data_IF_238308627380
#
_entry.id   IF_238308627380
#
_cell.length_a   1.000
_cell.length_b   1.000
_cell.length_c   1.000
_cell.angle_alpha   90.00
_cell.angle_beta   90.00
_cell.angle_gamma   90.00
#
_symmetry.space_group_name_H-M   'P 1'
#
loop_
_entity.id
_entity.type
_entity.pdbx_description
1 polymer ?
#
# COMPACT_ATOMS: atom_id res chain seq x y z
N UNK A 1 10.29 -7.76 -2.11
CA UNK A 1 10.64 -6.97 -1.25
C UNK A 1 10.14 -5.34 -2.04
N UNK A 2 10.61 -5.03 -3.45
CA UNK A 2 10.21 -3.94 -3.73
C UNK A 2 8.30 -3.00 -2.89
N UNK A 3 7.59 -3.93 -3.37
CA UNK A 3 6.05 -3.47 -2.39
C UNK A 3 6.28 -2.57 -1.06
N UNK A 4 7.13 -3.51 -0.29
CA UNK A 4 7.65 -3.02 1.25
C UNK A 4 8.55 -1.68 1.49
N UNK A 5 9.06 -1.56 0.31
CA UNK A 5 10.28 0.00 0.34
C UNK A 5 9.33 0.87 -0.07
N UNK A 6 7.92 0.60 -1.03
CA UNK A 6 7.64 1.69 -1.74
C UNK A 6 6.28 2.10 -0.67
N UNK A 7 5.47 1.38 0.11
CA UNK A 7 5.06 1.29 1.08
C UNK A 7 5.70 2.43 2.07
N UNK A 8 6.40 1.56 2.56
CA UNK A 8 7.75 2.56 3.63
C UNK A 8 8.16 4.06 2.99
N UNK A 9 8.72 4.37 2.26
CA UNK A 9 8.79 5.61 1.36
C UNK A 9 7.87 6.31 1.35
N UNK A 10 6.46 6.19 0.35
CA UNK A 10 5.37 6.56 -0.15
C UNK A 10 4.15 6.97 0.77
N UNK A 11 4.08 5.89 1.98
CA UNK A 11 2.75 5.85 2.70
C UNK A 11 3.37 6.50 4.36
N UNK A 12 4.61 6.53 4.59
CA UNK A 12 5.32 6.75 5.97
C UNK A 12 5.25 5.62 6.90
N UNK A 13 5.27 3.98 6.15
CA UNK A 13 5.05 2.89 7.01
C UNK A 13 6.18 2.27 7.83
N UNK A 14 5.71 1.71 8.45
CA UNK A 14 6.97 0.99 9.51
C UNK A 14 7.47 -0.57 9.01
N UNK A 15 8.47 -0.98 9.27
CA UNK A 15 9.10 -2.36 8.34
C UNK A 15 7.50 -3.42 8.65
N UNK A 16 7.45 -3.50 9.62
CA UNK A 16 6.03 -4.05 9.67
C UNK A 16 5.40 -3.99 9.21
N UNK A 17 4.33 -3.23 9.44
CA UNK A 17 3.19 -2.62 8.36
C UNK A 17 3.38 -2.88 6.81
N UNK A 18 4.58 -2.89 7.02
CA UNK A 18 4.93 -3.23 5.10
C UNK A 18 4.74 -4.16 4.71
N UNK A 19 5.58 -5.62 5.67
CA UNK A 19 5.19 -7.05 5.51
C UNK A 19 3.91 -7.18 5.47
N UNK A 20 3.18 -6.46 6.67
CA UNK A 20 1.55 -6.58 6.44
C UNK A 20 0.89 -6.65 5.19
N UNK A 21 1.00 -5.27 5.21
CA UNK A 21 0.79 -5.07 3.52
C UNK A 21 1.12 -5.83 2.26
N UNK A 22 2.32 -6.16 1.85
CA UNK A 22 2.90 -6.96 1.02
C UNK A 22 2.14 -8.69 1.25
N UNK A 23 1.73 -9.23 2.63
CA UNK A 23 1.52 -10.46 2.60
C UNK A 23 -0.30 -10.47 2.37
N UNK A 24 -0.87 -9.20 2.36
CA UNK A 24 -2.36 -9.23 2.50
C UNK A 24 -2.04 -9.14 0.65
N UNK A 25 -1.39 -8.37 0.22
CA UNK A 25 -1.52 -8.66 -1.39
C UNK A 25 -1.25 -9.95 -2.28
N UNK A 26 -0.24 -10.26 -1.40
CA UNK A 26 -0.11 -12.00 -2.45
C UNK A 26 -1.47 -12.77 -2.07
N UNK A 27 -2.30 -12.95 -0.76
CA UNK A 27 -3.69 -13.26 -0.50
C UNK A 27 -4.55 -12.95 -1.55
N UNK A 28 -4.97 -11.92 -1.70
CA UNK A 28 -5.92 -11.39 -2.27
C UNK A 28 -7.19 -11.07 -2.05
N UNK A 29 -7.53 -11.55 -0.93
CA UNK A 29 -8.47 -11.10 0.17
C UNK A 29 -9.04 -9.48 -0.03
N UNK A 30 -10.20 -9.63 -0.78
CA UNK A 30 -10.91 -8.60 -0.56
C UNK A 30 -11.08 -7.83 0.63
N UNK A 31 -11.33 -8.46 2.05
CA UNK A 31 -11.63 -7.31 3.20
C UNK A 31 -10.12 -6.81 3.95
N UNK A 32 -9.38 -7.30 3.25
CA UNK A 32 -8.16 -7.08 4.33
C UNK A 32 -7.30 -6.33 3.20
N UNK A 33 -7.60 -6.28 1.55
CA UNK A 33 -6.95 -5.26 0.49
C UNK A 33 -8.01 -3.92 1.50
N UNK A 34 -8.90 -4.25 1.10
CA UNK A 34 -9.54 -2.86 1.64
C UNK A 34 -9.51 -1.85 2.90
N UNK A 35 -8.96 -3.04 3.78
CA UNK A 35 -8.64 -2.42 4.84
C UNK A 35 -6.69 -1.61 4.91
N UNK A 36 -5.79 -2.28 4.00
CA UNK A 36 -4.75 -2.37 3.84
C UNK A 36 -4.84 -0.75 2.89
N UNK A 37 -5.49 -0.73 2.04
CA UNK A 37 -5.96 0.38 1.10
C UNK A 37 -6.04 1.86 1.63
N UNK A 38 -7.14 1.79 2.91
CA UNK A 38 -7.36 2.80 3.46
C UNK A 38 -5.89 3.28 4.26
N UNK A 39 -5.35 2.12 4.79
CA UNK A 39 -3.91 3.29 5.38
C UNK A 39 -3.12 3.50 4.72
N UNK A 40 -3.10 3.03 3.56
CA UNK A 40 -1.67 3.24 2.75
C UNK A 40 -2.24 4.82 2.17
N UNK A 41 -3.35 4.80 1.72
CA UNK A 41 -3.88 5.86 1.29
C UNK A 41 -3.94 6.90 1.99
N UNK A 42 -4.27 7.20 3.17
CA UNK A 42 -4.23 7.73 4.35
C UNK A 42 -2.40 8.45 4.47
N UNK A 43 -1.67 7.47 5.02
CA UNK A 43 -0.21 7.61 4.54
C UNK A 43 0.47 8.61 3.39
N UNK A 44 0.12 7.59 2.00
CA UNK A 44 0.25 8.97 1.29
C UNK A 44 -0.51 9.96 0.84
N UNK A 45 -1.78 10.42 1.44
CA UNK A 45 -1.96 11.77 1.75
C UNK A 45 -1.49 12.84 2.62
N UNK A 46 -1.16 12.24 3.31
CA UNK A 46 -0.28 12.77 4.58
C UNK A 46 1.10 13.31 3.45
N UNK A 47 1.69 12.38 2.89
CA UNK A 47 2.48 12.83 2.67
C UNK A 47 2.79 13.61 1.60
N UNK A 48 1.70 13.92 0.94
CA UNK A 48 1.11 15.17 -0.27
C UNK A 48 0.71 14.75 -1.52
N UNK A 49 0.40 13.29 -1.55
CA UNK A 49 0.27 13.15 -2.68
C UNK A 49 -1.49 12.71 -3.54
N UNK A 50 -1.66 12.74 -4.22
CA UNK A 50 -2.82 12.76 -4.77
C UNK A 50 -3.81 11.79 -4.83
N UNK A 51 -5.18 11.50 -4.18
CA UNK A 51 -5.50 10.26 -5.15
C UNK A 51 -5.82 9.51 -6.08
N UNK A 52 -5.31 10.15 -7.40
CA UNK A 52 -5.49 9.87 -8.41
C UNK A 52 -3.71 8.95 -8.00
N UNK A 53 -3.04 9.67 -8.04
CA UNK A 53 -1.34 8.99 -7.73
C UNK A 53 -1.48 7.52 -6.65
N UNK A 54 -2.15 7.99 -5.74
CA UNK A 54 -2.52 7.04 -4.90
C UNK A 54 -3.15 5.65 -5.65
N UNK A 55 -3.97 5.56 -6.14
CA UNK A 55 -5.34 4.60 -6.75
C UNK A 55 -3.94 4.07 -8.47
N UNK A 56 -3.08 5.44 -9.13
CA UNK A 56 -2.75 4.70 -10.02
C UNK A 56 -1.47 3.53 -9.21
N UNK A 57 -0.40 3.87 -8.39
CA UNK A 57 -0.02 3.07 -7.63
C UNK A 57 -0.38 2.08 -7.17
N UNK A 58 -1.52 1.83 -6.26
CA UNK A 58 -2.72 0.70 -5.69
C UNK A 58 -2.45 -0.31 -6.95
N UNK A 59 -3.10 0.01 -7.92
CA UNK A 59 -3.35 -0.72 -9.06
C UNK A 59 -1.91 -1.02 -9.98
N UNK A 60 -1.05 -0.44 -9.71
CA UNK A 60 0.16 -1.58 -10.13
C UNK A 60 0.75 -2.48 -8.87
N UNK A 61 0.37 -2.30 -7.55
CA UNK A 61 1.43 -2.97 -6.95
C UNK A 61 0.24 -4.20 -6.58
N UNK A 62 -1.13 -4.40 -6.42
CA UNK A 62 -1.89 -5.51 -6.60
C UNK A 62 -1.89 -6.87 -7.50
N UNK A 63 -1.17 -6.35 -8.74
CA UNK A 63 -0.89 -7.79 -9.81
C UNK A 63 0.43 -8.07 -9.08
N UNK A 64 1.64 -7.62 -9.29
CA UNK A 64 2.78 -7.53 -8.57
C UNK A 64 3.55 -8.55 -7.48
N UNK A 65 2.46 -8.98 -6.68
CA UNK A 65 2.61 -9.38 -5.39
C UNK A 65 2.39 -10.81 -5.39
#
# INVERSE_FOLDING_TARGET
>A
EQVMAVAQKLAGYSLGQADILRRAMGKKKKSELDKQFAGFSQGMQDNGYSMAAVKTLWDILLPFS
#
